data_IF_149454036296
#
_entry.id   IF_149454036296
#
_cell.length_a   1.000
_cell.length_b   1.000
_cell.length_c   1.000
_cell.angle_alpha   90.00
_cell.angle_beta   90.00
_cell.angle_gamma   90.00
#
_symmetry.space_group_name_H-M   'P 1'
#
loop_
_entity.id
_entity.type
_entity.pdbx_description
1 polymer ?
#
# COMPACT_ATOMS: atom_id res chain seq x y z
N UNK A 1 -10.39 11.53 -24.57
CA UNK A 1 -9.86 11.32 -23.79
C UNK A 1 -8.29 11.23 -23.42
N UNK A 2 -7.73 12.54 -22.73
CA UNK A 2 -6.12 12.63 -22.87
C UNK A 2 -5.55 11.07 -22.52
N UNK A 3 -4.38 11.05 -23.21
CA UNK A 3 -3.63 9.94 -22.86
C UNK A 3 -2.83 10.11 -22.04
N UNK A 4 -2.25 9.12 -21.01
CA UNK A 4 -1.31 9.59 -19.62
C UNK A 4 0.07 9.48 -20.14
N UNK A 5 1.24 9.94 -19.86
CA UNK A 5 2.42 10.70 -20.07
C UNK A 5 3.04 9.61 -19.34
N UNK A 6 3.78 9.02 -19.59
CA UNK A 6 4.58 7.36 -19.69
C UNK A 6 4.76 7.71 -18.09
N UNK A 7 5.35 9.06 -17.58
CA UNK A 7 5.35 9.12 -16.81
C UNK A 7 4.24 9.14 -15.37
N UNK A 8 3.32 9.70 -15.78
CA UNK A 8 2.36 9.70 -15.10
C UNK A 8 1.41 8.14 -14.94
N UNK A 9 1.63 7.42 -16.21
CA UNK A 9 1.60 6.28 -16.15
C UNK A 9 1.97 5.19 -14.85
N UNK A 10 3.29 5.58 -14.69
CA UNK A 10 3.72 5.09 -14.04
C UNK A 10 3.75 4.93 -12.42
N UNK A 11 3.03 6.22 -12.32
CA UNK A 11 2.35 6.06 -11.23
C UNK A 11 1.23 5.76 -10.50
N UNK A 12 0.29 5.75 -11.51
CA UNK A 12 -1.19 5.04 -11.64
C UNK A 12 -0.50 3.52 -11.47
N UNK A 13 0.22 3.01 -12.35
CA UNK A 13 0.96 1.65 -11.96
C UNK A 13 1.12 1.13 -10.61
N UNK A 14 1.95 1.83 -10.10
CA UNK A 14 2.65 1.67 -8.99
C UNK A 14 1.95 1.70 -7.86
N UNK A 15 0.48 2.60 -8.42
CA UNK A 15 -0.32 2.31 -6.89
C UNK A 15 -1.16 1.18 -7.27
N UNK A 16 -1.18 0.77 -8.19
CA UNK A 16 -2.01 -0.20 -8.24
C UNK A 16 -1.55 -1.36 -7.47
N UNK A 17 -0.03 -1.52 -7.67
CA UNK A 17 0.84 -2.77 -7.31
C UNK A 17 0.59 -2.33 -6.18
N UNK A 18 0.99 -1.38 -5.35
CA UNK A 18 1.03 -0.98 -3.53
C UNK A 18 -0.09 -0.98 -3.02
N UNK A 19 -1.34 -1.10 -3.64
CA UNK A 19 -2.58 -1.47 -2.99
C UNK A 19 -2.96 -2.59 -3.37
N UNK A 20 -2.69 -3.49 -3.99
CA UNK A 20 -2.27 -4.77 -4.25
C UNK A 20 -1.60 -5.26 -2.65
N UNK A 21 -0.30 -4.87 -2.75
CA UNK A 21 0.48 -5.83 -1.68
C UNK A 21 -0.19 -5.26 0.03
N UNK A 22 -0.58 -4.06 0.13
CA UNK A 22 -1.10 -3.22 1.23
C UNK A 22 -2.28 -4.12 1.62
N UNK A 23 -3.30 -4.43 0.62
CA UNK A 23 -4.41 -5.50 0.88
C UNK A 23 -3.98 -6.70 1.36
N UNK A 24 -3.25 -7.64 0.59
CA UNK A 24 -2.61 -8.73 1.32
C UNK A 24 -1.74 -8.56 3.03
N UNK A 25 -1.11 -7.44 3.23
CA UNK A 25 -0.59 -7.36 4.68
C UNK A 25 -1.94 -6.80 5.65
N UNK A 26 -3.05 -6.35 5.05
CA UNK A 26 -3.80 -5.51 5.55
C UNK A 26 -5.20 -7.51 6.15
N UNK A 27 -4.88 -7.78 5.46
CA UNK A 27 -5.53 -9.23 5.23
C UNK A 27 -5.45 -10.29 6.45
N UNK A 28 -3.68 -10.34 6.08
CA UNK A 28 -2.85 -10.67 7.11
C UNK A 28 -2.49 -10.25 8.77
N UNK A 29 -2.35 -9.14 8.68
CA UNK A 29 -2.70 -8.60 10.02
C UNK A 29 -4.10 -8.66 10.97
N UNK A 30 -5.15 -8.25 9.86
CA UNK A 30 -6.55 -8.29 10.52
C UNK A 30 -7.35 -9.83 10.85
N UNK A 31 -6.86 -10.62 10.23
CA UNK A 31 -7.58 -11.82 9.52
C UNK A 31 -6.96 -13.30 9.66
N UNK A 32 -5.91 -13.64 9.91
CA UNK A 32 -4.71 -14.55 9.58
C UNK A 32 -4.74 -14.26 10.73
N UNK A 33 -4.72 -15.49 11.69
CA UNK A 33 -4.60 -16.00 13.43
C UNK A 33 -2.62 -16.35 13.78
N UNK A 34 -2.64 -16.35 12.85
CA UNK A 34 -0.85 -16.69 12.79
C UNK A 34 -0.05 -14.74 13.11
N UNK A 35 -0.38 -14.24 12.49
CA UNK A 35 -0.18 -12.79 13.23
C UNK A 35 -0.62 -12.64 14.87
N UNK A 36 -1.08 -13.49 15.36
CA UNK A 36 -0.64 -13.04 16.75
C UNK A 36 -0.14 -14.27 17.35
N UNK A 37 0.49 -15.11 16.98
CA UNK A 37 1.65 -15.57 17.52
C UNK A 37 3.10 -15.51 17.27
N UNK A 38 3.16 -14.06 16.45
CA UNK A 38 4.61 -13.66 16.24
C UNK A 38 4.86 -12.55 17.15
N UNK A 39 6.10 -12.28 17.37
CA UNK A 39 6.72 -11.70 18.55
C UNK A 39 6.09 -10.15 18.64
N UNK A 40 6.17 -9.84 19.78
CA UNK A 40 5.65 -7.89 19.89
C UNK A 40 6.52 -7.56 19.15
N UNK A 41 7.33 -7.39 18.48
CA UNK A 41 8.22 -6.96 17.57
C UNK A 41 8.17 -7.32 16.40
N UNK A 42 7.60 -7.81 15.56
CA UNK A 42 7.06 -8.47 14.49
C UNK A 42 5.54 -7.81 14.11
N UNK A 43 4.74 -7.87 15.28
CA UNK A 43 3.82 -7.17 15.01
C UNK A 43 3.81 -5.87 15.28
N UNK A 44 4.56 -5.42 15.61
CA UNK A 44 4.96 -3.63 15.55
C UNK A 44 4.92 -3.46 13.98
N UNK A 45 6.20 -3.92 13.78
CA UNK A 45 7.32 -3.87 12.11
C UNK A 45 6.19 -4.03 11.19
N UNK A 46 5.33 -4.93 11.31
CA UNK A 46 3.91 -5.38 10.19
C UNK A 46 3.15 -4.06 10.24
N UNK A 47 2.53 -3.81 11.17
CA UNK A 47 1.39 -2.34 11.53
C UNK A 47 2.46 -1.29 11.14
N UNK A 48 3.77 -1.20 11.34
CA UNK A 48 4.25 0.10 11.01
C UNK A 48 4.65 0.10 9.19
N UNK A 49 5.08 -1.07 9.06
CA UNK A 49 4.68 -1.16 7.32
C UNK A 49 3.66 -1.22 6.78
N UNK A 50 2.24 -1.17 7.08
CA UNK A 50 1.08 -1.09 6.69
C UNK A 50 0.88 0.48 6.68
N UNK A 51 1.13 1.09 7.95
CA UNK A 51 1.04 2.58 7.98
C UNK A 51 1.41 3.05 6.55
N UNK A 52 3.41 3.01 6.68
CA UNK A 52 3.72 3.28 5.57
C UNK A 52 3.53 3.46 4.38
N UNK A 53 2.58 2.13 4.08
CA UNK A 53 2.31 1.77 2.57
C UNK A 53 1.26 2.39 2.40
N UNK A 54 0.11 2.76 3.20
CA UNK A 54 -1.08 2.95 3.26
C UNK A 54 -0.72 5.09 3.11
N UNK A 55 0.24 5.63 3.51
CA UNK A 55 0.55 6.89 3.60
C UNK A 55 1.41 7.03 2.01
N UNK A 56 1.96 6.00 1.75
CA UNK A 56 2.74 5.80 0.56
C UNK A 56 1.22 6.06 -0.69
N UNK A 57 0.65 5.49 -0.68
CA UNK A 57 -0.58 5.30 -1.77
C UNK A 57 -1.79 6.52 -1.87
N UNK A 58 -1.47 6.62 -0.33
CA UNK A 58 -2.08 8.36 -0.54
C UNK A 58 -1.91 9.42 -1.01
N UNK A 59 -0.28 9.31 -1.07
CA UNK A 59 0.87 10.40 -1.72
C UNK A 59 0.66 9.96 -2.96
N UNK A 60 0.74 8.67 -3.59
CA UNK A 60 0.25 8.66 -5.17
C UNK A 60 -1.14 8.86 -5.67
N UNK A 61 -2.15 8.78 -4.87
CA UNK A 61 -3.47 9.14 -5.12
C UNK A 61 -3.47 11.05 -5.11
N UNK A 62 -2.71 11.60 -4.77
CA UNK A 62 -3.07 12.85 -4.67
C UNK A 62 -2.15 13.36 -5.92
N UNK A 63 -0.97 12.91 -6.45
CA UNK A 63 -0.26 12.74 -7.43
C UNK A 63 -1.08 12.53 -8.30
N UNK A 64 -2.18 11.58 -8.54
CA UNK A 64 -2.97 11.14 -10.44
C UNK A 64 -3.96 11.75 -10.33
N UNK A 65 -4.35 12.51 -9.18
CA UNK A 65 -5.42 13.86 -9.28
C UNK A 65 -4.88 14.97 -9.99
N UNK A 66 -3.94 15.08 -10.01
CA UNK A 66 -3.08 16.10 -10.90
C UNK A 66 -2.75 16.25 -12.44
N UNK A 67 -2.94 14.86 -12.63
CA UNK A 67 -2.68 14.85 -14.02
C UNK A 67 -3.57 14.93 -15.60
#
# INVERSE_FOLDING_TARGET
>A
MSELQPHQQRVVDEKAELDDRLGKLNVFITSNPVFGTLSGKDQELLTAQRGAMQEYSDILSQRIDLF
#
